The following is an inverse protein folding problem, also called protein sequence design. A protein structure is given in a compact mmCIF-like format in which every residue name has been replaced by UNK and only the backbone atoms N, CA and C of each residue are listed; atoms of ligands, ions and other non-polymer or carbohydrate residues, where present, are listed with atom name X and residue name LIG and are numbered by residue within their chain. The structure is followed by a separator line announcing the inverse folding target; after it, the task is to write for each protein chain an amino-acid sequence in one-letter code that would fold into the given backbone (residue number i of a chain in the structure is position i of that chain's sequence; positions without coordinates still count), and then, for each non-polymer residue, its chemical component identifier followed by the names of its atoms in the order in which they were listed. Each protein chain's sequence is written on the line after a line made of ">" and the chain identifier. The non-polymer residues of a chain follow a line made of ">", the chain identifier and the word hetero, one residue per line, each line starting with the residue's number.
data_IF_547834071061
#
_entry.id   IF_547834071061
#
_cell.length_a   1.000
_cell.length_b   1.000
_cell.length_c   1.000
_cell.angle_alpha   90.00
_cell.angle_beta   90.00
_cell.angle_gamma   90.00
#
_symmetry.space_group_name_H-M   'P 1'
#
loop_
_entity.id
_entity.type
_entity.pdbx_description
1 polymer ?
#
# COMPACT_ATOMS: atom_id res chain seq x y z
N UNK A 1 14.72 -31.27 15.33
CA UNK A 1 14.96 -30.61 14.30
C UNK A 1 14.16 -30.84 13.19
N UNK A 2 13.17 -29.54 12.47
CA UNK A 2 13.17 -28.50 12.38
C UNK A 2 11.69 -27.67 13.35
N UNK A 3 12.21 -26.74 14.02
CA UNK A 3 10.56 -26.00 14.47
C UNK A 3 10.67 -24.82 13.20
N UNK A 4 9.67 -25.30 12.01
CA UNK A 4 9.90 -24.17 11.02
C UNK A 4 8.52 -23.42 12.15
N UNK A 5 9.41 -22.33 12.45
CA UNK A 5 8.38 -20.86 12.93
C UNK A 5 7.30 -20.76 11.88
N UNK A 6 6.04 -21.04 12.05
CA UNK A 6 5.17 -20.77 11.34
C UNK A 6 5.42 -19.45 11.26
N UNK A 7 5.60 -18.49 10.41
CA UNK A 7 5.72 -17.02 11.02
C UNK A 7 3.83 -16.67 10.31
N UNK A 8 3.58 -15.89 11.95
CA UNK A 8 2.30 -15.63 11.60
C UNK A 8 1.67 -14.62 10.31
N UNK A 9 0.87 -14.81 9.47
CA UNK A 9 0.61 -14.16 8.51
C UNK A 9 0.32 -12.83 8.37
N UNK A 10 -0.15 -12.48 9.93
CA UNK A 10 -0.28 -11.06 9.84
C UNK A 10 1.46 -10.38 10.20
N UNK A 11 2.11 -11.16 10.36
CA UNK A 11 3.73 -10.59 10.76
C UNK A 11 4.26 -10.44 9.44
N UNK A 12 3.71 -11.53 8.64
CA UNK A 12 4.36 -11.37 6.94
C UNK A 12 4.13 -10.10 6.55
N UNK A 13 2.30 -9.79 6.31
CA UNK A 13 2.02 -8.70 5.66
C UNK A 13 2.82 -7.93 6.11
N UNK A 14 2.92 -7.61 7.54
CA UNK A 14 3.31 -6.10 8.36
C UNK A 14 4.81 -5.69 7.42
N UNK A 15 5.53 -7.05 7.51
CA UNK A 15 6.93 -6.93 7.14
C UNK A 15 7.09 -6.42 6.23
N UNK A 16 6.02 -6.42 4.93
CA UNK A 16 5.78 -6.32 3.51
C UNK A 16 5.88 -4.59 3.17
N UNK A 17 4.49 -4.52 4.16
CA UNK A 17 4.19 -3.40 4.27
C UNK A 17 4.65 -2.07 4.92
N UNK A 18 5.63 -2.72 5.85
CA UNK A 18 6.86 -1.79 5.84
C UNK A 18 7.96 -1.51 4.80
N UNK A 19 8.15 -2.98 4.51
CA UNK A 19 9.58 -2.58 3.40
C UNK A 19 8.97 -1.58 2.61
N UNK A 20 7.68 -2.11 1.46
CA UNK A 20 6.86 -1.30 0.38
C UNK A 20 6.87 0.19 0.49
N UNK A 21 6.52 0.65 2.00
CA UNK A 21 6.40 2.20 2.57
C UNK A 21 7.94 2.57 2.94
N UNK A 22 8.68 2.23 3.25
CA UNK A 22 10.10 2.69 3.21
C UNK A 22 10.35 2.76 1.36
N UNK A 23 10.56 1.78 0.57
CA UNK A 23 11.14 1.92 -1.02
C UNK A 23 10.32 3.22 -1.97
N UNK A 24 9.01 3.40 -1.08
CA UNK A 24 8.08 4.88 -1.59
C UNK A 24 8.50 6.10 -0.34
N UNK A 25 9.58 5.99 0.26
CA UNK A 25 9.78 6.93 1.41
C UNK A 25 8.64 8.19 2.00
N UNK A 26 7.60 6.93 2.12
CA UNK A 26 6.16 6.86 2.95
C UNK A 26 6.19 6.27 4.15
N UNK A 27 5.51 6.82 5.05
CA UNK A 27 5.31 6.70 6.73
C UNK A 27 3.82 5.48 6.66
N UNK A 28 4.50 4.64 7.59
CA UNK A 28 3.23 3.45 7.78
C UNK A 28 3.07 3.67 9.49
N UNK A 29 1.59 3.59 10.02
CA UNK A 29 1.27 3.55 10.96
C UNK A 29 0.28 2.30 11.18
N UNK A 30 0.72 1.50 12.37
CA UNK A 30 -0.49 0.51 13.01
C UNK A 30 -0.87 0.95 13.77
N UNK A 31 -2.59 0.87 13.29
CA UNK A 31 -3.32 1.09 14.20
C UNK A 31 -4.33 -0.43 14.40
N UNK A 32 -4.29 -1.51 15.76
CA UNK A 32 -5.28 -1.95 16.21
C UNK A 32 -5.16 -3.34 14.56
N UNK A 33 -4.46 -3.32 13.91
CA UNK A 33 -5.12 -4.53 13.09
C UNK A 33 -5.05 -3.62 11.51
N UNK A 34 -5.53 -2.31 11.93
CA UNK A 34 -5.40 -1.49 10.50
C UNK A 34 -4.00 -0.62 10.39
N UNK A 35 -3.72 -0.62 9.40
CA UNK A 35 -2.91 0.20 8.60
C UNK A 35 -2.79 1.09 7.81
N UNK A 36 -2.18 2.13 7.96
CA UNK A 36 -2.40 3.45 7.01
C UNK A 36 -1.06 3.77 6.48
N UNK A 37 -0.77 3.63 5.61
CA UNK A 37 0.31 4.01 4.54
C UNK A 37 -0.12 5.28 3.75
N UNK A 38 1.17 6.82 4.13
CA UNK A 38 1.15 7.91 3.32
C UNK A 38 2.40 7.93 2.67
N UNK A 39 2.61 7.77 1.77
CA UNK A 39 3.23 8.61 0.28
C UNK A 39 2.67 9.40 -0.38
N UNK A 40 3.56 10.66 -0.60
CA UNK A 40 2.92 11.91 -1.30
C UNK A 40 1.28 12.18 -0.30
N UNK A 41 0.74 12.91 -1.39
CA UNK A 41 -0.31 13.33 -1.61
C UNK A 41 -1.46 11.73 -1.11
N UNK A 42 -0.79 10.57 -1.44
CA UNK A 42 -1.87 9.31 -1.22
C UNK A 42 -1.80 8.77 0.11
N UNK A 43 -3.13 8.97 0.55
CA UNK A 43 -3.31 8.09 2.10
C UNK A 43 -4.48 6.39 1.66
N UNK A 44 -3.39 5.56 2.22
CA UNK A 44 -3.87 3.88 1.72
C UNK A 44 -4.26 3.79 3.35
N UNK A 45 -5.94 3.35 3.78
CA UNK A 45 -6.11 2.50 4.89
C UNK A 45 -6.20 1.21 4.55
N UNK A 46 -5.87 0.06 5.28
CA UNK A 46 -5.59 -1.11 5.02
C UNK A 46 -6.20 -2.01 6.74
N UNK A 47 -7.24 -2.65 6.38
CA UNK A 47 -7.59 -3.19 7.29
C UNK A 47 -7.50 -4.93 7.18
N UNK A 48 -6.94 -5.29 8.20
CA UNK A 48 -6.86 -6.45 7.54
C UNK A 48 -7.30 -7.67 8.99
N UNK A 49 -8.07 -8.57 8.28
CA UNK A 49 -8.77 -9.46 9.12
C UNK A 49 -8.04 -11.05 8.73
N UNK A 50 -8.68 -12.04 9.54
CA UNK A 50 -8.20 -13.38 9.57
C UNK A 50 -8.32 -13.83 8.30
N UNK A 51 -9.46 -13.51 7.37
CA UNK A 51 -9.85 -14.07 6.48
C UNK A 51 -10.01 -13.04 5.34
N UNK A 52 -9.57 -11.87 5.13
CA UNK A 52 -9.76 -11.11 4.35
C UNK A 52 -9.10 -9.71 4.76
N UNK A 53 -8.71 -8.97 3.50
CA UNK A 53 -7.60 -7.47 3.36
C UNK A 53 -8.82 -6.99 2.78
N UNK A 54 -9.00 -5.42 3.68
CA UNK A 54 -9.84 -4.38 2.68
C UNK A 54 -9.29 -3.07 2.61
N UNK A 55 -9.45 -2.34 1.73
CA UNK A 55 -8.23 -1.04 1.68
C UNK A 55 -9.57 0.09 1.01
N UNK A 56 -8.90 1.37 1.42
CA UNK A 56 -9.31 2.51 1.07
C UNK A 56 -8.04 3.52 0.47
N UNK A 57 -8.20 4.40 -0.50
CA UNK A 57 -7.19 4.94 -1.34
C UNK A 57 -7.85 6.08 -1.22
N UNK A 58 -6.77 7.33 -0.63
CA UNK A 58 -7.33 8.45 -0.72
C UNK A 58 -6.21 9.54 -1.39
N UNK A 59 -6.50 10.29 -2.30
CA UNK A 59 -5.66 11.65 -2.68
C UNK A 59 -5.93 12.97 -1.84
N UNK A 60 -5.45 12.91 -0.64
CA UNK A 60 -6.05 13.70 -0.10
C UNK A 60 -6.99 14.06 1.29
N UNK A 61 -7.98 14.73 0.84
CA UNK A 61 -9.29 14.15 1.59
C UNK A 61 -10.34 13.47 0.43
N UNK A 62 -10.05 13.16 -0.26
CA UNK A 62 -10.89 12.44 -1.62
C UNK A 62 -10.85 11.41 -1.79
N UNK A 63 -11.32 9.95 -1.25
CA UNK A 63 -11.81 8.64 -1.52
C UNK A 63 -12.02 8.43 -3.13
N UNK A 64 -10.57 7.48 -3.74
CA UNK A 64 -10.35 7.54 -5.07
C UNK A 64 -10.97 5.96 -5.56
N UNK A 65 -10.37 4.95 -4.71
CA UNK A 65 -10.94 3.80 -4.63
C UNK A 65 -10.99 3.25 -3.16
N UNK A 66 -11.90 2.18 -3.20
CA UNK A 66 -12.15 1.32 -2.27
C UNK A 66 -12.16 -0.06 -2.71
N UNK A 67 -11.86 -0.99 -2.12
CA UNK A 67 -12.48 -2.59 -2.39
C UNK A 67 -12.18 -3.67 -0.67
N UNK A 68 -13.03 -3.87 -1.08
CA UNK A 68 -13.34 -5.32 0.38
C UNK A 68 -12.67 -6.48 0.68
N UNK A 69 -12.48 -6.90 -0.43
CA UNK A 69 -11.68 -8.13 -0.86
C UNK A 69 -10.05 -7.79 -1.67
N UNK A 70 -9.54 -7.27 -1.32
CA UNK A 70 -7.78 -7.14 -2.04
C UNK A 70 -7.11 -8.28 -1.40
N UNK A 71 -5.83 -9.14 -2.36
CA UNK A 71 -4.79 -9.51 -1.83
C UNK A 71 -3.69 -8.38 -1.57
N UNK A 72 -2.84 -8.22 -1.01
CA UNK A 72 -1.66 -7.38 -0.27
C UNK A 72 -1.13 -7.01 -1.89
N UNK A 73 -0.87 -7.60 -2.55
CA UNK A 73 -0.31 -7.46 -4.25
C UNK A 73 -0.95 -6.56 -4.53
N UNK A 74 -2.10 -6.47 -4.78
CA UNK A 74 -3.34 -5.83 -5.81
C UNK A 74 -3.19 -4.27 -5.11
N UNK A 75 -3.19 -3.76 -3.43
CA UNK A 75 -3.52 -3.03 -2.93
C UNK A 75 -1.75 -2.67 -2.57
N UNK A 76 -1.09 -2.64 -3.01
CA UNK A 76 0.46 -2.39 -3.35
C UNK A 76 0.73 -1.60 -4.32
N UNK A 77 0.05 -2.40 -5.18
CA UNK A 77 0.15 -1.92 -6.97
C UNK A 77 -0.60 -0.84 -7.02
N UNK A 78 -2.12 -0.76 -6.00
CA UNK A 78 -2.44 0.83 -6.25
C UNK A 78 -1.84 1.87 -6.14
N UNK A 79 -1.32 1.77 -4.69
CA UNK A 79 -1.20 2.87 -3.57
C UNK A 79 0.32 3.29 -5.15
N UNK A 80 1.06 2.15 -5.11
CA UNK A 80 2.18 2.92 -5.86
C UNK A 80 2.00 3.47 -7.39
N UNK A 81 0.60 3.00 -8.35
CA UNK A 81 0.43 3.44 -9.04
C UNK A 81 -0.13 5.17 -8.69
N UNK A 82 -0.77 5.31 -7.92
CA UNK A 82 -1.26 6.73 -7.71
C UNK A 82 0.03 7.63 -6.40
N UNK A 83 0.15 6.88 -5.76
CA UNK A 83 1.40 8.03 -5.09
C UNK A 83 2.90 8.66 -5.72
N UNK A 84 3.42 7.30 -7.22
CA UNK A 84 4.12 7.59 -8.21
C UNK A 84 3.25 7.53 -9.76
N UNK A 85 2.84 8.37 -9.72
CA UNK A 85 2.07 8.52 -11.22
C UNK A 85 3.42 8.96 -12.27
N UNK A 86 4.51 8.06 -12.44
CA UNK A 86 5.33 7.75 -13.56
C UNK A 86 5.79 9.09 -13.54
N UNK A 87 6.98 9.33 -12.83
CA UNK A 87 8.33 10.59 -13.60
C UNK A 87 8.57 9.91 -14.80
N UNK A 88 7.70 10.29 -15.68
CA UNK A 88 7.87 9.36 -16.97
C UNK A 88 6.49 9.39 -18.62
N UNK A 89 5.69 10.35 -18.38
CA UNK A 89 5.59 11.48 -19.31
C UNK A 89 6.51 12.47 -19.66
N UNK A 90 7.69 11.85 -20.21
CA UNK A 90 8.24 13.25 -20.88
C UNK A 90 7.32 13.70 -21.88
N UNK A 91 6.69 15.12 -22.08
CA UNK A 91 6.31 15.73 -22.68
C UNK A 91 7.68 15.84 -23.46
N UNK A 92 8.19 15.16 -24.69
CA UNK A 92 8.79 15.35 -25.87
C UNK A 92 8.52 16.22 -26.14
N UNK A 93 8.36 18.13 -26.11
CA UNK A 93 8.19 19.32 -27.23
C UNK A 93 8.45 18.87 -27.86
N UNK A 94 7.81 18.02 -29.05
CA UNK A 94 7.75 18.83 -30.37
C UNK A 94 7.22 19.45 -30.52
N UNK A 95 8.28 20.37 -30.78
CA UNK A 95 8.57 21.42 -31.76
C UNK A 95 8.64 20.92 -32.88
N UNK A 96 7.72 21.35 -33.76
CA UNK A 96 7.89 21.28 -35.51
C UNK A 96 6.78 21.46 -35.80
#
# INVERSE_FOLDING_TARGET
>A
MENRERRDPISMIRERLYSFTKSMNGNLVEQSGNYVIEAGNIRAEIDVDQDKMSFELYDGDKLIMQNDNADLETILQNIEGYALPDEGVVEVNKAA
#
